data_IF_444288006421
#
_entry.id   IF_444288006421
#
_cell.length_a   1.000
_cell.length_b   1.000
_cell.length_c   1.000
_cell.angle_alpha   90.00
_cell.angle_beta   90.00
_cell.angle_gamma   90.00
#
_symmetry.space_group_name_H-M   'P 1'
#
loop_
_entity.id
_entity.type
_entity.pdbx_description
1 polymer ?
#
# COMPACT_ATOMS: atom_id res chain seq x y z
N UNK A 1 -31.00 6.46 35.07
CA UNK A 1 -30.82 4.94 34.57
C UNK A 1 -31.78 4.65 33.92
N UNK A 2 -31.83 4.68 32.78
CA UNK A 2 -33.01 4.66 31.71
C UNK A 2 -32.64 3.25 30.71
N UNK A 3 -33.21 2.27 30.68
CA UNK A 3 -32.66 1.05 30.10
C UNK A 3 -33.35 1.59 28.58
N UNK A 4 -32.63 1.16 27.89
CA UNK A 4 -33.05 0.73 26.18
C UNK A 4 -33.28 -0.63 25.94
N UNK A 5 -34.61 -1.34 25.59
CA UNK A 5 -34.83 -2.62 25.28
C UNK A 5 -34.42 -2.57 23.89
N UNK A 6 -33.84 -3.48 24.13
CA UNK A 6 -33.45 -4.34 22.42
C UNK A 6 -34.72 -5.32 22.05
N UNK A 7 -35.86 -4.97 20.90
CA UNK A 7 -37.26 -5.40 20.73
C UNK A 7 -36.06 -6.84 19.52
N UNK A 8 -36.78 -8.40 20.16
CA UNK A 8 -36.08 -9.00 19.78
C UNK A 8 -36.60 -9.71 18.38
N UNK A 9 -36.23 -10.67 18.17
CA UNK A 9 -36.36 -11.60 16.46
C UNK A 9 -37.49 -12.61 16.70
N UNK A 10 -38.19 -11.92 15.76
CA UNK A 10 -39.17 -12.95 15.41
C UNK A 10 -39.18 -12.89 13.78
N UNK A 11 -39.30 -14.36 12.73
CA UNK A 11 -38.80 -15.38 12.55
C UNK A 11 -40.57 -16.26 11.47
N UNK A 12 -40.00 -16.39 10.12
CA UNK A 12 -40.59 -17.42 9.41
C UNK A 12 -41.70 -16.77 9.06
N UNK A 13 -42.64 -17.61 7.83
CA UNK A 13 -42.41 -18.67 6.70
C UNK A 13 -43.35 -18.34 5.64
N UNK A 14 -43.33 -19.05 4.42
CA UNK A 14 -42.18 -19.68 3.60
C UNK A 14 -43.06 -19.57 2.30
N UNK A 15 -42.34 -19.63 1.32
CA UNK A 15 -42.74 -20.38 -0.08
C UNK A 15 -41.67 -20.47 -1.28
N UNK A 16 -40.55 -20.82 -1.31
CA UNK A 16 -40.79 -22.51 -1.97
C UNK A 16 -41.04 -22.54 -3.48
N UNK A 17 -39.46 -22.25 -4.50
CA UNK A 17 -39.40 -23.16 -5.20
C UNK A 17 -37.98 -23.94 -5.10
N UNK A 18 -38.09 -24.69 -6.14
CA UNK A 18 -37.65 -26.12 -5.78
C UNK A 18 -36.07 -25.97 -6.29
N UNK A 19 -34.64 -27.02 -5.78
CA UNK A 19 -33.61 -27.06 -6.23
C UNK A 19 -33.12 -27.26 -7.99
N UNK A 20 -31.86 -26.47 -7.92
CA UNK A 20 -31.50 -26.77 -9.46
C UNK A 20 -29.78 -27.43 -8.77
N UNK A 21 -29.58 -28.96 -8.51
CA UNK A 21 -28.51 -29.52 -8.49
C UNK A 21 -27.76 -29.28 -9.94
N UNK A 22 -26.78 -29.54 -9.95
CA UNK A 22 -25.62 -29.83 -9.36
C UNK A 22 -24.37 -28.66 -9.88
N UNK A 23 -23.41 -28.91 -9.31
CA UNK A 23 -21.93 -27.83 -10.26
C UNK A 23 -21.71 -29.58 -11.01
N UNK A 24 -21.63 -28.60 -12.73
CA UNK A 24 -20.86 -29.59 -13.85
C UNK A 24 -19.77 -28.52 -13.75
N UNK A 25 -18.97 -28.32 -12.70
CA UNK A 25 -17.22 -27.94 -12.73
C UNK A 25 -16.33 -28.89 -14.18
N UNK A 26 -16.60 -28.80 -15.40
CA UNK A 26 -15.89 -29.39 -16.11
C UNK A 26 -14.63 -29.10 -15.93
N UNK A 27 -14.13 -30.02 -16.87
CA UNK A 27 -12.46 -29.95 -17.00
C UNK A 27 -12.51 -28.27 -17.34
N UNK A 28 -11.25 -28.05 -16.54
CA UNK A 28 -10.58 -26.33 -16.98
C UNK A 28 -9.78 -26.52 -17.89
N UNK A 29 -9.93 -26.90 -19.43
CA UNK A 29 -8.72 -27.06 -20.00
C UNK A 29 -8.29 -25.97 -20.67
N UNK A 30 -6.94 -25.85 -20.53
CA UNK A 30 -6.34 -24.86 -20.38
C UNK A 30 -6.63 -23.96 -21.19
N UNK A 31 -6.12 -22.23 -20.67
CA UNK A 31 -5.76 -21.73 -21.57
C UNK A 31 -7.37 -20.35 -21.87
N UNK A 32 -7.56 -19.83 -21.06
CA UNK A 32 -8.57 -18.11 -21.35
C UNK A 32 -7.03 -18.20 -22.52
N UNK A 33 -6.66 -18.26 -23.38
CA UNK A 33 -6.04 -17.49 -24.69
C UNK A 33 -7.36 -16.15 -24.47
N UNK A 34 -6.25 -15.06 -23.80
CA UNK A 34 -6.97 -13.77 -23.75
C UNK A 34 -5.92 -13.55 -25.17
N UNK A 35 -6.63 -13.47 -26.01
CA UNK A 35 -5.49 -12.93 -27.69
C UNK A 35 -4.83 -11.65 -27.07
N UNK A 36 -3.92 -11.79 -27.55
CA UNK A 36 -2.96 -10.63 -27.32
C UNK A 36 -3.36 -9.83 -29.13
N UNK A 37 -4.44 -9.28 -28.80
CA UNK A 37 -5.14 -8.37 -29.44
C UNK A 37 -4.30 -7.01 -29.43
N UNK A 38 -3.34 -6.86 -30.41
CA UNK A 38 -2.56 -5.41 -30.07
C UNK A 38 -3.93 -4.30 -30.84
N UNK A 39 -4.66 -4.36 -30.82
CA UNK A 39 -6.03 -3.36 -31.30
C UNK A 39 -6.43 -3.53 -29.88
N UNK A 40 -6.25 -3.68 -28.84
CA UNK A 40 -7.20 -3.03 -27.18
C UNK A 40 -5.96 -2.51 -26.84
N UNK A 41 -6.17 -1.21 -27.54
CA UNK A 41 -4.71 -0.34 -27.16
C UNK A 41 -5.83 0.49 -26.31
N UNK A 42 -4.43 1.28 -25.08
CA UNK A 42 -5.74 2.18 -24.48
C UNK A 42 -5.79 3.53 -25.08
N UNK A 43 -7.08 3.74 -24.49
CA UNK A 43 -7.22 4.68 -25.28
C UNK A 43 -5.77 6.35 -26.14
N UNK A 44 -5.90 6.81 -27.06
CA UNK A 44 -4.44 7.20 -27.49
C UNK A 44 -3.95 8.50 -26.68
N UNK A 45 -4.92 8.70 -25.94
CA UNK A 45 -4.34 9.62 -24.54
C UNK A 45 -3.49 9.16 -23.60
N UNK A 46 -3.30 8.09 -23.69
CA UNK A 46 -2.60 6.97 -22.84
C UNK A 46 -1.14 6.77 -23.52
N UNK A 47 -1.01 6.49 -24.08
CA UNK A 47 0.53 6.08 -25.29
C UNK A 47 1.03 7.75 -25.25
N UNK A 48 0.45 8.82 -25.03
CA UNK A 48 1.00 10.11 -24.43
C UNK A 48 1.40 9.88 -23.16
N UNK A 49 1.44 9.46 -22.52
CA UNK A 49 1.75 9.36 -21.47
C UNK A 49 3.19 8.72 -21.08
N UNK A 50 4.03 7.79 -21.96
CA UNK A 50 5.28 7.23 -21.80
C UNK A 50 5.92 8.26 -22.01
N UNK A 51 6.12 9.07 -22.70
CA UNK A 51 6.96 9.95 -22.79
C UNK A 51 7.68 10.84 -21.14
N UNK A 52 6.84 10.42 -20.31
CA UNK A 52 7.14 10.93 -18.49
C UNK A 52 6.88 9.69 -17.47
N UNK A 53 6.90 8.45 -17.99
CA UNK A 53 6.84 7.35 -16.81
C UNK A 53 7.67 8.33 -15.54
N UNK A 54 6.84 8.08 -14.62
CA UNK A 54 7.33 8.66 -13.15
C UNK A 54 8.18 7.33 -12.85
N UNK A 55 8.97 7.11 -12.92
CA UNK A 55 10.03 5.82 -12.50
C UNK A 55 10.13 5.83 -10.73
N UNK A 56 9.48 5.15 -10.18
CA UNK A 56 9.15 4.65 -8.67
C UNK A 56 10.31 3.86 -8.29
N UNK A 57 10.57 4.15 -7.00
CA UNK A 57 11.43 3.19 -6.00
C UNK A 57 10.48 2.13 -5.87
N UNK A 58 10.81 0.63 -5.94
CA UNK A 58 9.68 -0.47 -5.68
C UNK A 58 9.77 -0.15 -3.68
N UNK A 59 8.55 -0.17 -3.44
CA UNK A 59 8.48 -0.32 -1.87
C UNK A 59 9.74 -1.27 -0.91
N UNK A 60 10.30 -2.36 -1.56
CA UNK A 60 11.31 -3.18 -0.95
C UNK A 60 12.47 -2.41 -0.85
N UNK A 61 12.70 -1.36 -1.62
CA UNK A 61 13.67 -0.48 -1.82
C UNK A 61 13.59 0.58 -0.86
N UNK A 62 12.84 1.41 -0.75
CA UNK A 62 12.42 2.56 0.49
C UNK A 62 12.70 1.37 1.68
N UNK A 63 12.05 0.10 2.08
CA UNK A 63 12.22 -0.47 3.14
C UNK A 63 13.87 -0.75 3.33
N UNK A 64 14.49 -1.26 2.24
CA UNK A 64 15.97 -1.22 3.04
C UNK A 64 17.06 -0.35 2.85
N UNK A 65 16.69 1.40 2.68
CA UNK A 65 16.74 2.48 2.82
C UNK A 65 16.70 2.93 4.23
N UNK A 66 15.22 2.80 4.52
CA UNK A 66 15.29 2.97 5.79
C UNK A 66 15.46 1.92 7.23
N UNK A 67 16.11 0.79 6.26
CA UNK A 67 16.55 -0.19 7.84
C UNK A 67 18.09 -0.22 7.78
N UNK A 68 18.40 0.37 6.54
CA UNK A 68 20.25 0.64 6.67
C UNK A 68 20.51 1.58 7.58
N UNK A 69 19.47 2.92 7.97
CA UNK A 69 19.83 3.57 8.59
C UNK A 69 19.70 3.61 10.25
N UNK A 70 18.08 3.02 10.36
CA UNK A 70 17.08 3.10 11.64
C UNK A 70 17.31 1.15 11.77
N UNK A 71 17.12 0.69 12.98
CA UNK A 71 17.05 -0.27 13.49
C UNK A 71 15.29 -0.69 13.99
N UNK A 72 14.91 -1.27 13.80
CA UNK A 72 13.71 -1.53 13.77
C UNK A 72 12.74 -2.78 13.11
N UNK A 73 11.32 -2.83 13.26
CA UNK A 73 10.34 -3.74 12.44
C UNK A 73 10.09 -2.65 11.62
N UNK A 74 9.37 -2.66 10.27
CA UNK A 74 8.45 -2.16 9.48
C UNK A 74 7.24 -2.47 9.70
N UNK A 75 6.38 -1.72 10.43
CA UNK A 75 4.62 -1.69 11.16
C UNK A 75 3.74 -1.29 10.24
N UNK A 76 4.22 -0.58 9.00
CA UNK A 76 3.14 0.13 7.63
C UNK A 76 4.16 0.40 6.48
N UNK A 77 3.81 0.58 5.85
CA UNK A 77 3.98 1.06 4.56
C UNK A 77 2.71 2.15 3.86
N UNK A 78 3.20 2.95 3.00
CA UNK A 78 2.19 3.42 2.24
C UNK A 78 2.55 4.48 1.28
N UNK A 79 2.13 4.33 -0.19
CA UNK A 79 2.48 5.82 -1.18
C UNK A 79 1.80 6.83 -1.08
N UNK A 80 1.91 8.09 -0.73
CA UNK A 80 1.38 9.12 -0.51
C UNK A 80 1.61 9.84 -1.35
N UNK A 81 1.13 11.29 -1.45
CA UNK A 81 1.11 12.60 -1.75
C UNK A 81 2.02 12.77 -0.96
N UNK A 82 3.20 14.21 -1.47
CA UNK A 82 3.98 15.36 -0.94
C UNK A 82 2.96 16.16 -0.17
N UNK A 83 3.59 16.70 0.72
CA UNK A 83 3.66 18.15 1.73
C UNK A 83 3.69 19.63 0.46
N UNK A 84 2.94 20.29 1.12
CA UNK A 84 3.54 21.63 0.09
C UNK A 84 4.59 21.58 0.31
N UNK A 85 5.85 22.04 0.66
CA UNK A 85 6.69 22.33 0.76
C UNK A 85 7.51 21.40 0.46
N UNK A 86 7.70 19.77 0.29
CA UNK A 86 7.94 18.34 -0.65
C UNK A 86 7.60 19.18 -1.99
N UNK A 87 6.08 19.44 -2.39
CA UNK A 87 6.25 19.37 -3.70
C UNK A 87 6.92 20.72 -4.10
N UNK A 88 7.34 22.17 -3.51
CA UNK A 88 8.03 23.03 -3.90
C UNK A 88 9.38 22.86 -4.22
N UNK A 89 10.08 21.82 -3.54
CA UNK A 89 11.60 20.90 -3.69
C UNK A 89 10.62 20.04 -4.97
N UNK A 90 9.90 19.51 -5.96
CA UNK A 90 10.09 19.25 -6.88
C UNK A 90 9.40 17.50 -6.70
N UNK A 91 8.93 17.40 -5.51
CA UNK A 91 8.48 15.14 -4.89
C UNK A 91 7.25 15.18 -5.35
N UNK A 92 7.31 14.52 -5.90
CA UNK A 92 5.83 14.44 -6.67
C UNK A 92 5.08 13.05 -5.81
N UNK A 93 5.53 12.18 -5.15
CA UNK A 93 5.43 11.37 -4.91
C UNK A 93 6.18 10.49 -3.50
N UNK A 94 5.44 10.09 -2.49
CA UNK A 94 7.02 9.49 -0.84
C UNK A 94 5.99 8.31 -0.67
N UNK A 95 7.08 7.79 -0.48
CA UNK A 95 7.22 6.26 0.38
C UNK A 95 6.83 6.95 2.33
N UNK A 96 5.82 6.94 2.77
CA UNK A 96 6.09 6.69 4.53
C UNK A 96 5.65 5.74 4.72
N UNK A 97 6.45 5.41 5.74
CA UNK A 97 6.98 4.13 6.40
C UNK A 97 6.71 4.37 7.70
N UNK A 98 6.45 3.44 8.73
CA UNK A 98 5.95 3.35 10.02
C UNK A 98 6.92 2.19 10.59
N UNK A 99 7.71 2.19 11.10
CA UNK A 99 8.93 1.69 11.85
C UNK A 99 8.91 1.18 13.71
N UNK A 100 8.56 0.34 14.00
CA UNK A 100 9.11 -0.24 15.64
C UNK A 100 10.20 -0.12 15.76
N UNK A 101 10.89 0.58 17.14
CA UNK A 101 12.05 0.18 17.29
C UNK A 101 12.16 -0.68 18.20
N UNK A 102 13.05 -1.23 19.01
CA UNK A 102 13.33 -1.80 20.29
C UNK A 102 13.14 -1.22 21.09
N UNK A 103 13.31 -0.25 21.43
CA UNK A 103 12.41 1.04 22.72
C UNK A 103 11.02 0.70 22.64
N UNK A 104 10.26 -0.14 21.33
CA UNK A 104 8.99 0.34 21.51
C UNK A 104 8.32 1.76 21.05
N UNK A 105 9.30 2.66 20.56
CA UNK A 105 8.89 3.99 19.94
C UNK A 105 8.33 3.52 18.39
N UNK A 106 7.58 4.39 18.03
CA UNK A 106 7.37 4.25 16.37
C UNK A 106 8.01 5.51 15.51
N UNK A 107 8.94 5.37 14.64
CA UNK A 107 9.05 6.10 14.08
C UNK A 107 8.12 6.28 12.23
N UNK A 108 7.82 7.88 12.04
CA UNK A 108 7.27 7.80 10.91
C UNK A 108 8.77 8.09 9.99
N UNK A 109 8.63 7.70 8.47
CA UNK A 109 10.01 8.32 8.05
C UNK A 109 9.06 8.35 6.60
N UNK A 110 9.38 9.42 6.11
CA UNK A 110 9.39 9.73 4.56
C UNK A 110 10.48 9.69 4.07
N UNK A 111 10.27 8.96 2.88
CA UNK A 111 11.27 8.91 1.73
C UNK A 111 10.95 9.49 0.01
N UNK A 112 11.65 10.26 -0.47
CA UNK A 112 10.78 10.58 -1.62
C UNK A 112 10.72 9.03 -2.78
N UNK A 113 9.56 9.02 -3.15
CA UNK A 113 9.44 7.78 -4.22
C UNK A 113 10.57 7.76 -5.37
N UNK A 114 10.64 9.14 -5.88
CA UNK A 114 11.89 8.63 -7.35
C UNK A 114 13.00 8.38 -7.26
N UNK A 115 13.90 9.46 -5.91
CA UNK A 115 14.91 9.09 -5.18
C UNK A 115 15.84 8.49 -4.81
N UNK A 116 14.92 7.97 -3.53
CA UNK A 116 15.35 7.55 -2.09
C UNK A 116 15.20 8.38 -1.25
N UNK A 117 15.76 9.16 -1.26
CA UNK A 117 16.26 10.25 -0.38
C UNK A 117 15.27 10.32 0.95
N UNK A 118 15.96 10.52 1.97
CA UNK A 118 14.77 11.31 2.83
C UNK A 118 14.56 12.82 3.26
N UNK A 119 13.04 12.34 2.85
CA UNK A 119 12.40 14.17 3.33
C UNK A 119 12.10 14.48 4.72
N UNK A 120 11.64 13.47 5.47
CA UNK A 120 11.45 13.56 7.06
C UNK A 120 11.76 12.43 7.79
N UNK A 121 12.11 12.26 8.72
CA UNK A 121 11.84 11.36 9.56
C UNK A 121 11.81 11.79 11.08
N UNK A 122 10.67 11.68 11.58
CA UNK A 122 10.11 12.25 12.87
C UNK A 122 9.84 10.68 14.09
N UNK A 123 9.24 10.95 15.28
CA UNK A 123 9.22 9.60 16.13
C UNK A 123 10.15 10.13 17.29
N UNK A 124 9.21 9.66 18.69
CA UNK A 124 10.49 8.89 20.02
C UNK A 124 11.67 8.32 19.88
N UNK A 125 12.54 8.09 20.53
CA UNK A 125 13.52 7.09 19.98
C UNK A 125 14.43 7.22 18.83
N UNK A 126 14.45 8.24 18.25
CA UNK A 126 15.22 8.65 17.19
C UNK A 126 16.68 8.14 17.38
N UNK A 127 17.20 8.83 17.97
CA UNK A 127 18.55 8.77 18.50
C UNK A 127 18.90 7.79 18.81
N UNK A 128 18.32 6.58 19.45
CA UNK A 128 18.79 5.04 19.80
C UNK A 128 18.50 4.11 18.91
N UNK A 129 17.30 4.72 18.30
CA UNK A 129 17.05 3.47 16.85
C UNK A 129 17.48 3.90 16.08
N UNK A 130 18.69 5.08 15.98
CA UNK A 130 19.93 5.19 14.46
C UNK A 130 21.16 4.17 14.99
N UNK A 131 20.64 3.09 13.69
CA UNK A 131 22.56 2.64 13.92
C UNK A 131 23.49 3.32 14.00
N UNK A 132 24.49 2.68 14.75
CA UNK A 132 25.92 3.54 15.19
C UNK A 132 27.09 2.41 14.20
N UNK A 133 27.49 3.66 13.21
CA UNK A 133 28.48 3.10 12.50
C UNK A 133 28.27 3.74 10.36
N UNK A 134 27.34 4.33 10.28
CA UNK A 134 26.23 4.35 8.61
C UNK A 134 26.45 6.09 8.62
N UNK A 135 27.49 6.85 9.32
CA UNK A 135 28.05 8.18 9.42
C UNK A 135 29.19 8.62 8.70
N UNK A 136 29.74 8.18 7.64
CA UNK A 136 31.18 8.05 7.23
C UNK A 136 31.43 7.90 5.37
#
# INVERSE_FOLDING_TARGET
MTRLCTPLIALCAALALPAALPAAAGPRDGGAEFPDDPGHGWAPEFDRLDDNEYRLIPLRRAIEIASARFEGRIIAARLTGPTPHERDRGVALVHELRMLTPARDVLRIRIDARSGAFLEVAGAGLTKARRKGHDR
#
